data_IF_844970020611
#
_entry.id   IF_844970020611
#
_cell.length_a   1.000
_cell.length_b   1.000
_cell.length_c   1.000
_cell.angle_alpha   90.00
_cell.angle_beta   90.00
_cell.angle_gamma   90.00
#
_symmetry.space_group_name_H-M   'P 1'
#
loop_
_entity.id
_entity.type
_entity.pdbx_description
1 polymer ?
#
# COMPACT_ATOMS: atom_id res chain seq x y z
N UNK A 1 20.73 10.87 11.72
CA UNK A 1 20.39 10.33 10.05
C UNK A 1 19.02 9.66 9.41
N UNK A 2 18.75 10.24 8.32
CA UNK A 2 18.25 9.56 7.40
C UNK A 2 18.08 8.48 7.23
N UNK A 3 17.20 7.76 6.42
CA UNK A 3 17.10 6.08 5.79
C UNK A 3 17.39 6.74 4.62
N UNK A 4 18.17 6.10 3.22
CA UNK A 4 18.22 6.75 2.49
C UNK A 4 17.85 5.93 1.38
N UNK A 5 16.92 6.05 0.38
CA UNK A 5 16.32 5.21 -0.45
C UNK A 5 16.43 5.36 -1.61
N UNK A 6 16.47 4.37 -2.48
CA UNK A 6 16.06 3.98 -3.94
C UNK A 6 14.52 3.53 -4.33
N UNK A 7 14.48 4.19 -5.52
CA UNK A 7 13.03 3.38 -5.85
C UNK A 7 13.08 2.74 -7.16
N UNK A 8 12.83 1.86 -7.56
CA UNK A 8 13.00 1.08 -8.64
C UNK A 8 11.26 0.82 -9.04
N UNK A 9 11.67 1.66 -10.36
CA UNK A 9 10.06 1.49 -10.93
C UNK A 9 9.14 3.17 -10.64
N UNK A 10 9.18 3.86 -11.61
CA UNK A 10 8.58 5.41 -11.12
C UNK A 10 6.91 5.58 -11.91
N UNK A 11 6.17 4.35 -11.89
CA UNK A 11 5.02 4.32 -12.28
C UNK A 11 3.96 5.01 -11.10
N UNK A 12 2.63 4.45 -11.12
CA UNK A 12 1.68 4.94 -9.71
C UNK A 12 2.29 5.33 -8.42
N UNK A 13 2.97 3.93 -8.19
CA UNK A 13 3.20 3.78 -6.77
C UNK A 13 4.47 4.23 -6.58
N UNK A 14 5.42 3.69 -7.52
CA UNK A 14 6.73 4.60 -7.15
C UNK A 14 6.45 6.22 -6.77
N UNK A 15 5.86 7.05 -7.80
CA UNK A 15 5.84 8.44 -7.84
C UNK A 15 4.63 8.75 -6.92
N UNK A 16 4.26 8.35 -5.92
CA UNK A 16 3.49 8.74 -4.87
C UNK A 16 3.90 8.29 -3.52
N UNK A 17 5.09 6.70 -3.77
CA UNK A 17 6.54 6.66 -2.63
C UNK A 17 6.88 7.92 -2.70
N UNK A 18 7.65 8.59 -4.19
CA UNK A 18 8.51 9.54 -3.79
C UNK A 18 7.93 10.96 -3.35
N UNK A 19 6.35 11.46 -3.93
CA UNK A 19 5.68 12.54 -3.47
C UNK A 19 5.43 12.13 -1.67
N UNK A 20 5.57 11.08 -1.37
CA UNK A 20 5.45 10.99 0.24
C UNK A 20 6.83 11.23 1.23
N UNK A 21 7.60 10.34 0.62
CA UNK A 21 9.26 10.45 1.12
C UNK A 21 9.51 12.28 1.41
N UNK A 22 9.52 12.70 0.28
CA UNK A 22 9.44 14.29 0.37
C UNK A 22 8.99 15.15 1.39
N UNK A 23 7.88 14.91 2.13
CA UNK A 23 7.77 15.39 2.72
C UNK A 23 7.76 14.52 4.25
N UNK A 24 8.86 14.33 4.18
CA UNK A 24 9.94 13.61 5.29
C UNK A 24 10.48 13.91 5.65
N UNK A 25 11.32 14.24 7.12
CA UNK A 25 12.36 14.42 7.01
C UNK A 25 13.62 13.12 8.26
N UNK A 26 13.14 12.25 8.39
CA UNK A 26 13.25 10.87 8.45
C UNK A 26 13.98 10.18 7.61
N UNK A 27 13.95 10.23 6.21
CA UNK A 27 13.92 9.92 5.03
C UNK A 27 14.69 10.36 4.01
N UNK A 28 14.85 10.04 3.57
CA UNK A 28 16.03 10.51 2.03
C UNK A 28 16.15 9.51 0.16
N UNK A 29 15.33 10.23 -0.13
CA UNK A 29 15.41 9.85 -1.66
C UNK A 29 16.65 9.96 -2.02
N UNK A 30 17.62 9.06 -2.69
CA UNK A 30 18.80 9.16 -3.28
C UNK A 30 18.88 8.91 -5.09
N UNK A 31 17.83 7.95 -5.56
CA UNK A 31 17.65 7.55 -6.50
C UNK A 31 17.08 6.88 -6.97
N UNK A 32 16.48 6.93 -8.24
CA UNK A 32 15.47 6.57 -9.07
C UNK A 32 15.89 5.93 -10.26
N UNK A 33 14.60 4.64 -10.23
CA UNK A 33 15.03 3.83 -11.65
C UNK A 33 14.02 3.54 -12.08
N UNK A 34 13.77 3.94 -13.54
CA UNK A 34 12.97 3.41 -14.40
C UNK A 34 13.28 2.91 -16.03
N UNK A 35 13.59 1.87 -16.48
CA UNK A 35 14.00 1.50 -17.73
C UNK A 35 13.33 1.86 -18.87
N UNK A 36 11.99 2.51 -18.57
CA UNK A 36 10.82 3.67 -19.56
C UNK A 36 10.92 4.78 -19.52
N UNK A 37 11.46 5.65 -18.78
CA UNK A 37 11.46 7.05 -18.39
C UNK A 37 12.58 7.24 -18.18
N UNK A 38 13.15 8.41 -19.09
CA UNK A 38 14.32 9.40 -18.96
C UNK A 38 13.81 10.86 -17.71
N UNK A 39 14.83 11.05 -17.50
CA UNK A 39 14.57 12.23 -16.42
C UNK A 39 13.21 13.69 -17.56
N UNK A 40 12.96 13.51 -18.39
CA UNK A 40 11.90 14.79 -18.74
C UNK A 40 11.36 13.83 -18.88
N UNK A 41 10.52 12.77 -18.89
CA UNK A 41 9.23 12.07 -19.04
C UNK A 41 9.17 12.03 -17.90
N UNK A 42 10.13 11.89 -16.42
CA UNK A 42 9.94 11.10 -15.04
C UNK A 42 9.48 13.23 -14.67
N UNK A 43 10.13 13.80 -15.04
CA UNK A 43 9.63 15.50 -14.48
C UNK A 43 8.32 15.47 -15.00
N UNK A 44 7.69 15.56 -16.10
CA UNK A 44 6.41 15.51 -16.69
C UNK A 44 5.27 14.68 -15.71
N UNK A 45 5.94 13.51 -15.57
CA UNK A 45 4.83 12.26 -15.48
C UNK A 45 4.73 13.16 -13.52
N UNK A 46 5.68 13.79 -13.06
CA UNK A 46 5.83 13.79 -11.62
C UNK A 46 4.60 15.07 -11.26
N UNK A 47 5.19 16.03 -12.61
CA UNK A 47 4.47 16.84 -12.55
C UNK A 47 3.17 17.51 -12.63
N UNK A 48 2.73 16.60 -13.31
CA UNK A 48 1.08 16.33 -14.01
C UNK A 48 0.39 14.91 -13.08
N UNK A 49 -0.67 14.94 -12.45
CA UNK A 49 -1.22 13.85 -12.30
C UNK A 49 -2.60 14.42 -12.18
N UNK A 50 -3.20 12.65 -12.65
CA UNK A 50 -4.72 13.18 -12.94
C UNK A 50 -5.72 12.81 -11.92
N UNK A 51 -5.18 12.34 -10.30
CA UNK A 51 -5.70 11.49 -9.47
C UNK A 51 -5.45 12.51 -8.31
N UNK A 52 -3.91 12.97 -8.00
CA UNK A 52 -3.29 13.51 -6.83
C UNK A 52 -3.27 15.30 -7.25
N UNK A 53 -3.31 15.51 -8.73
CA UNK A 53 -2.98 17.22 -9.38
C UNK A 53 -1.83 17.22 -9.13
N UNK A 54 -1.93 18.72 -9.77
CA UNK A 54 -0.29 19.32 -10.45
C UNK A 54 0.63 19.05 -8.59
N UNK A 55 1.64 18.39 -8.57
CA UNK A 55 3.00 18.59 -7.73
C UNK A 55 3.35 20.49 -7.13
N UNK A 56 3.03 19.84 -5.84
CA UNK A 56 3.00 21.92 -5.50
C UNK A 56 4.16 22.66 -5.65
N UNK A 57 5.55 21.57 -5.87
CA UNK A 57 6.94 22.12 -6.07
C UNK A 57 7.24 22.50 -7.54
N UNK A 58 8.77 23.28 -7.69
CA UNK A 58 9.41 23.23 -8.78
C UNK A 58 9.30 21.97 -9.48
N UNK A 59 9.10 21.72 -10.75
CA UNK A 59 9.99 20.19 -11.36
C UNK A 59 10.58 20.38 -12.45
N UNK A 60 11.75 20.33 -12.53
CA UNK A 60 12.73 20.02 -14.09
C UNK A 60 13.08 18.82 -13.95
N UNK A 61 14.33 19.15 -14.86
CA UNK A 61 15.35 18.19 -14.98
C UNK A 61 16.84 18.17 -15.30
N UNK A 62 17.77 17.63 -15.12
CA UNK A 62 19.58 17.14 -16.38
C UNK A 62 19.23 15.95 -16.79
N UNK A 63 20.40 16.47 -17.71
CA UNK A 63 20.68 15.19 -18.64
C UNK A 63 20.12 13.47 -17.77
N UNK A 64 20.85 13.78 -16.49
CA UNK A 64 20.66 12.35 -15.98
C UNK A 64 20.14 12.16 -14.08
N UNK A 65 18.96 13.83 -14.01
CA UNK A 65 18.45 13.53 -12.90
C UNK A 65 17.17 14.11 -12.89
N UNK A 66 16.40 13.71 -11.97
CA UNK A 66 15.16 14.73 -11.68
C UNK A 66 15.34 15.74 -10.86
N UNK A 67 14.78 16.90 -11.13
CA UNK A 67 15.12 18.15 -10.11
C UNK A 67 14.05 18.71 -9.29
N UNK A 68 13.86 18.72 -8.22
CA UNK A 68 12.65 19.05 -7.18
C UNK A 68 12.83 20.22 -6.71
N UNK A 69 12.51 21.51 -6.77
CA UNK A 69 12.84 22.45 -5.45
C UNK A 69 14.40 22.40 -5.45
N UNK A 70 14.49 22.67 -6.44
CA UNK A 70 16.26 22.88 -7.09
C UNK A 70 17.51 21.26 -6.08
N UNK A 71 16.45 20.58 -5.93
CA UNK A 71 17.32 19.32 -5.41
C UNK A 71 17.29 18.04 -6.12
N UNK A 72 18.60 17.94 -6.60
CA UNK A 72 18.71 16.79 -8.07
C UNK A 72 18.77 15.35 -7.40
N UNK A 73 17.83 14.92 -7.75
CA UNK A 73 17.99 12.70 -7.70
C UNK A 73 18.39 11.92 -9.00
N UNK A 74 19.45 11.52 -9.03
CA UNK A 74 19.82 10.52 -9.88
C UNK A 74 18.82 9.72 -10.63
N UNK A 75 19.08 9.48 -11.73
CA UNK A 75 18.15 9.01 -12.38
C UNK A 75 18.99 7.48 -13.11
N UNK A 76 18.75 6.24 -13.25
CA UNK A 76 19.01 5.51 -13.85
C UNK A 76 17.80 4.89 -14.75
N UNK A 77 18.19 4.28 -15.63
CA UNK A 77 17.07 3.56 -16.85
C UNK A 77 17.85 1.73 -16.84
N UNK A 78 18.28 1.36 -15.83
CA UNK A 78 18.88 0.08 -15.80
C UNK A 78 17.08 -0.84 -15.82
N UNK A 79 17.26 -2.31 -17.43
CA UNK A 79 16.47 -3.16 -16.94
C UNK A 79 16.47 -4.18 -16.02
N UNK A 80 17.67 -4.30 -15.09
CA UNK A 80 18.16 -5.72 -14.67
C UNK A 80 18.56 -5.13 -13.36
N UNK A 81 18.11 -5.61 -12.57
CA UNK A 81 18.28 -4.81 -10.63
C UNK A 81 19.36 -5.39 -10.35
N UNK A 82 20.28 -6.10 -10.92
CA UNK A 82 21.73 -5.60 -10.67
C UNK A 82 22.43 -4.64 -11.30
N UNK A 83 22.42 -4.30 -12.18
CA UNK A 83 22.19 -3.57 -12.64
C UNK A 83 22.14 -1.91 -11.91
N UNK A 84 21.55 -1.84 -11.49
CA UNK A 84 21.59 -0.62 -10.80
C UNK A 84 22.20 0.06 -9.86
N UNK A 85 23.22 1.04 -10.21
CA UNK A 85 23.98 1.18 -9.53
C UNK A 85 23.87 1.73 -8.04
N UNK A 86 23.39 1.55 -7.15
CA UNK A 86 22.77 1.58 -6.11
C UNK A 86 24.04 2.21 -4.75
N UNK A 87 24.95 1.53 -5.20
CA UNK A 87 26.24 1.80 -3.99
C UNK A 87 26.51 3.36 -4.76
N UNK A 88 26.24 4.03 -6.07
CA UNK A 88 27.28 5.16 -6.41
C UNK A 88 26.50 5.97 -5.52
N UNK A 89 24.91 5.90 -5.20
CA UNK A 89 24.35 7.33 -4.74
C UNK A 89 24.05 6.95 -3.29
N UNK A 90 24.42 5.27 -2.36
CA UNK A 90 24.40 5.09 -1.07
C UNK A 90 23.23 4.89 -0.89
N UNK A 91 21.92 4.33 -1.76
CA UNK A 91 20.64 4.28 -1.22
C UNK A 91 20.68 2.69 -0.50
N UNK A 92 20.30 2.71 0.79
CA UNK A 92 20.45 1.46 1.73
C UNK A 92 19.29 0.78 2.00
N UNK A 93 17.97 1.35 1.18
CA UNK A 93 16.71 0.96 1.67
C UNK A 93 16.22 0.89 0.17
N UNK A 94 15.19 -0.01 -0.38
CA UNK A 94 15.03 -0.16 -2.10
C UNK A 94 13.34 -0.27 -1.92
N UNK A 95 12.54 0.95 -2.44
CA UNK A 95 11.37 0.82 -2.91
C UNK A 95 11.12 0.03 -3.96
N UNK A 96 10.85 -1.35 -3.88
CA UNK A 96 10.35 -1.69 -5.25
C UNK A 96 9.29 -2.22 -5.53
N UNK A 97 8.66 -0.75 -6.40
CA UNK A 97 7.46 -0.65 -6.92
C UNK A 97 6.91 -0.80 -8.34
N UNK A 98 7.67 -1.87 -9.10
CA UNK A 98 7.59 -2.42 -10.36
C UNK A 98 6.66 -3.64 -10.23
N UNK A 99 6.54 -4.02 -9.71
CA UNK A 99 5.68 -5.55 -8.87
C UNK A 99 5.86 -6.27 -10.08
N UNK A 100 6.86 -6.55 -10.27
CA UNK A 100 7.83 -7.79 -11.33
C UNK A 100 8.62 -8.63 -10.54
N UNK A 101 9.33 -8.11 -8.80
CA UNK A 101 9.97 -8.73 -8.42
C UNK A 101 9.51 -8.75 -7.44
N UNK A 102 8.86 -9.81 -6.79
CA UNK A 102 8.02 -10.38 -5.86
C UNK A 102 8.20 -11.56 -4.88
N UNK A 103 9.74 -11.74 -4.83
CA UNK A 103 10.42 -12.90 -4.59
C UNK A 103 12.02 -12.75 -4.16
N UNK A 104 12.46 -12.91 -2.99
CA UNK A 104 13.60 -12.75 -2.82
C UNK A 104 14.76 -13.35 -4.05
N UNK A 105 14.34 -14.25 -4.36
CA UNK A 105 15.67 -14.28 -5.83
C UNK A 105 15.91 -13.31 -6.93
N UNK A 106 14.24 -12.75 -7.12
CA UNK A 106 14.35 -11.57 -8.30
C UNK A 106 14.98 -10.02 -7.36
N UNK A 107 15.19 -10.13 -6.27
CA UNK A 107 14.86 -9.03 -5.78
C UNK A 107 16.57 -8.60 -5.23
N UNK A 108 17.20 -9.68 -5.31
CA UNK A 108 18.45 -10.47 -5.06
C UNK A 108 19.73 -9.23 -5.27
N UNK A 109 19.61 -8.49 -6.79
CA UNK A 109 20.39 -8.07 -7.19
C UNK A 109 20.17 -6.39 -7.23
N UNK A 110 19.24 -6.35 -5.94
CA UNK A 110 19.67 -5.30 -5.51
C UNK A 110 20.60 -4.96 -4.47
N UNK A 111 20.78 -6.35 -3.44
CA UNK A 111 21.32 -6.08 -2.97
C UNK A 111 22.95 -6.54 -3.05
N UNK A 112 23.38 -7.41 -4.30
CA UNK A 112 24.39 -7.30 -4.67
C UNK A 112 25.00 -5.61 -5.49
N UNK A 113 24.13 -4.78 -5.77
CA UNK A 113 24.34 -3.55 -6.32
C UNK A 113 24.36 -2.55 -5.62
N UNK A 114 24.51 -2.73 -3.54
CA UNK A 114 24.98 -2.44 -3.10
C UNK A 114 23.54 -2.04 -1.69
N UNK A 115 22.23 -2.12 -2.06
CA UNK A 115 21.37 -1.73 -1.07
C UNK A 115 21.66 -2.81 0.42
N UNK A 116 21.15 -2.46 1.07
CA UNK A 116 21.06 -3.65 2.55
C UNK A 116 19.58 -3.85 2.80
N UNK A 117 18.79 -3.20 2.13
CA UNK A 117 17.25 -3.85 2.10
C UNK A 117 15.98 -3.68 1.08
N UNK A 118 15.22 -4.13 0.96
CA UNK A 118 14.42 -4.48 -0.28
C UNK A 118 13.16 -4.07 0.45
N UNK A 119 12.58 -3.14 -0.17
CA UNK A 119 10.32 -3.12 0.71
C UNK A 119 9.98 -3.62 -1.02
N UNK A 120 9.06 -4.69 -0.82
CA UNK A 120 8.30 -5.08 -1.73
C UNK A 120 7.38 -4.51 -1.77
N UNK A 121 7.16 -3.36 -2.52
CA UNK A 121 5.43 -2.94 -3.60
C UNK A 121 4.19 -3.56 -3.63
N UNK A 122 4.61 -4.55 -2.93
CA UNK A 122 3.10 -5.96 -3.28
C UNK A 122 3.40 -7.32 -2.18
N UNK A 123 2.17 -7.49 -2.32
CA UNK A 123 2.35 -9.30 -1.75
C UNK A 123 3.37 -10.07 -2.01
N UNK A 124 4.38 -10.30 -0.99
CA UNK A 124 5.25 -11.04 -1.79
C UNK A 124 4.68 -12.70 -1.72
N UNK A 125 5.14 -13.34 -3.02
CA UNK A 125 5.20 -14.76 -4.33
C UNK A 125 6.04 -15.59 -2.97
N UNK A 126 7.24 -15.75 -2.31
CA UNK A 126 7.16 -16.26 -1.61
C UNK A 126 7.36 -16.33 -0.21
N UNK A 127 8.07 -16.65 0.60
CA UNK A 127 7.83 -16.40 2.40
C UNK A 127 8.72 -15.34 2.97
N UNK A 128 8.73 -14.58 1.89
CA UNK A 128 9.22 -13.29 2.82
C UNK A 128 8.14 -12.30 3.26
N UNK A 129 8.45 -12.01 4.99
CA UNK A 129 7.28 -11.29 5.76
C UNK A 129 6.99 -10.34 5.18
N UNK A 130 5.42 -9.94 5.19
CA UNK A 130 4.59 -8.66 4.87
C UNK A 130 4.38 -8.24 6.77
N UNK A 131 4.53 -7.07 6.37
CA UNK A 131 3.98 -5.77 7.45
C UNK A 131 3.02 -5.18 6.99
N UNK A 132 2.35 -4.77 8.24
CA UNK A 132 1.22 -3.40 7.97
C UNK A 132 1.49 -2.86 9.35
N UNK A 133 1.87 -1.65 9.21
CA UNK A 133 2.12 -0.14 10.04
C UNK A 133 0.94 -0.71 11.29
N UNK A 134 1.14 -0.64 12.12
CA UNK A 134 0.15 -0.52 13.23
C UNK A 134 -0.13 -1.87 14.04
N UNK A 135 0.21 -2.91 12.73
CA UNK A 135 -0.65 -3.97 13.22
C UNK A 135 0.91 -5.18 13.56
N UNK A 136 1.43 -5.26 12.60
CA UNK A 136 2.63 -6.25 13.31
C UNK A 136 4.51 -5.91 12.63
N UNK A 137 4.36 -4.75 12.68
CA UNK A 137 5.40 -3.93 12.30
C UNK A 137 6.32 -3.89 13.15
N UNK A 138 6.06 -3.99 14.46
CA UNK A 138 7.14 -4.35 15.62
C UNK A 138 7.91 -5.92 15.88
N UNK A 139 7.36 -7.03 14.73
CA UNK A 139 8.14 -8.34 14.29
C UNK A 139 9.03 -8.02 13.21
N UNK A 140 9.19 -6.81 13.07
CA UNK A 140 10.75 -6.84 12.32
C UNK A 140 11.69 -6.40 13.23
N UNK A 141 12.81 -7.26 12.57
CA UNK A 141 14.35 -7.55 12.72
C UNK A 141 15.15 -7.08 11.93
N UNK A 142 16.20 -6.75 12.16
CA UNK A 142 17.90 -6.21 11.30
C UNK A 142 17.97 -7.06 9.76
N UNK A 143 17.91 -8.35 10.78
CA UNK A 143 18.35 -9.59 9.77
C UNK A 143 17.28 -9.64 8.85
N UNK A 144 16.25 -9.15 8.64
CA UNK A 144 15.20 -9.50 7.89
C UNK A 144 15.86 -8.32 6.30
N UNK A 145 16.52 -8.86 5.60
CA UNK A 145 17.17 -7.83 4.27
C UNK A 145 16.01 -8.43 3.33
N UNK A 146 14.67 -8.60 2.91
CA UNK A 146 13.38 -8.62 2.35
C UNK A 146 12.33 -8.67 3.07
N UNK A 147 11.45 -7.68 2.55
CA UNK A 147 10.00 -7.17 3.54
C UNK A 147 9.06 -7.11 2.38
N UNK A 148 7.95 -7.12 2.58
CA UNK A 148 6.71 -6.44 1.78
C UNK A 148 6.30 -5.83 2.45
N UNK A 149 5.64 -4.11 1.64
CA UNK A 149 4.51 -3.89 2.77
C UNK A 149 3.02 -4.57 2.33
N UNK A 150 2.81 -5.68 1.93
CA UNK A 150 1.54 -6.08 2.02
C UNK A 150 1.15 -5.87 0.21
N UNK A 151 -0.70 -5.32 0.29
CA UNK A 151 -1.04 -5.09 -0.48
C UNK A 151 -1.94 -3.71 -0.12
N UNK A 152 -2.18 -3.14 -0.51
CA UNK A 152 -3.05 -1.93 -0.55
C UNK A 152 -4.88 -2.10 0.59
N UNK A 153 -5.18 -2.97 -0.05
CA UNK A 153 -6.67 -3.77 0.45
C UNK A 153 -5.86 -4.40 1.72
N UNK A 154 -4.46 -5.22 2.10
CA UNK A 154 -4.53 -5.97 3.05
C UNK A 154 -4.18 -4.78 4.43
N UNK A 155 -3.62 -3.59 4.30
CA UNK A 155 -3.73 -2.88 4.66
C UNK A 155 -4.89 -1.78 5.11
N UNK A 156 -5.90 -1.73 4.52
CA UNK A 156 -7.17 -1.53 5.28
C UNK A 156 -7.45 -2.64 5.71
N UNK A 157 -7.48 -3.77 5.42
CA UNK A 157 -8.53 -4.73 6.61
C UNK A 157 -7.43 -5.11 7.15
N UNK A 158 -6.55 -5.28 7.90
CA UNK A 158 -5.67 -5.67 8.68
C UNK A 158 -6.13 -4.93 9.97
N UNK A 159 -5.70 -3.69 10.17
CA UNK A 159 -6.32 -2.86 11.14
C UNK A 159 -8.02 -2.82 12.04
N UNK A 160 -8.74 -2.87 10.77
CA UNK A 160 -10.28 -2.93 11.39
C UNK A 160 -10.67 -4.64 11.78
N UNK A 161 -9.97 -5.34 11.25
CA UNK A 161 -10.09 -7.17 11.41
C UNK A 161 -8.96 -7.11 12.77
N UNK A 162 -7.64 -6.67 13.30
CA UNK A 162 -7.16 -6.66 14.51
C UNK A 162 -8.44 -6.10 15.43
N UNK A 163 -8.87 -4.88 15.21
CA UNK A 163 -9.33 -4.20 16.52
C UNK A 163 -10.75 -5.07 16.58
N UNK A 164 -11.49 -5.98 15.63
CA UNK A 164 -12.53 -6.89 15.92
C UNK A 164 -12.41 -8.08 16.55
N UNK A 165 -10.65 -8.51 16.36
CA UNK A 165 -10.36 -9.58 16.68
C UNK A 165 -10.18 -9.69 17.90
N UNK A 166 -9.30 -8.55 18.44
CA UNK A 166 -8.77 -8.31 19.89
C UNK A 166 -9.77 -7.99 20.72
N UNK A 167 -11.35 -7.17 20.47
CA UNK A 167 -12.11 -7.17 21.37
C UNK A 167 -12.91 -7.99 21.50
N UNK A 168 -13.57 -8.69 20.34
CA UNK A 168 -14.53 -9.46 20.04
C UNK A 168 -14.75 -10.77 19.54
N UNK A 169 -13.00 -10.85 19.33
CA UNK A 169 -13.01 -12.31 18.90
C UNK A 169 -13.17 -12.59 17.45
N UNK A 170 -12.61 -12.81 16.18
CA UNK A 170 -13.23 -13.62 14.71
C UNK A 170 -13.59 -14.99 14.40
N UNK A 171 -14.35 -15.04 14.09
CA UNK A 171 -14.78 -16.94 14.34
C UNK A 171 -14.64 -16.80 12.73
N UNK A 172 -15.19 -16.25 11.53
CA UNK A 172 -14.98 -16.62 10.49
C UNK A 172 -15.41 -14.78 9.74
N UNK A 173 -14.99 -14.73 8.88
CA UNK A 173 -15.22 -13.27 7.90
C UNK A 173 -15.51 -13.86 6.47
N UNK A 174 -15.85 -13.14 5.59
CA UNK A 174 -15.81 -12.82 4.37
C UNK A 174 -16.04 -11.41 4.06
N UNK A 175 -14.67 -10.90 2.81
CA UNK A 175 -14.77 -9.58 2.62
C UNK A 175 -14.79 -9.28 1.54
N UNK A 176 -15.50 -8.11 0.91
CA UNK A 176 -15.59 -7.88 -0.38
C UNK A 176 -14.92 -5.93 -0.91
N UNK A 177 -13.90 -6.12 -1.42
CA UNK A 177 -12.94 -4.45 -1.46
C UNK A 177 -13.95 -4.65 -3.21
N UNK A 178 -15.02 -3.04 -2.93
CA UNK A 178 -14.78 -2.36 -4.53
C UNK A 178 -13.78 -1.58 -4.32
N UNK A 179 -13.24 -1.77 -5.39
CA UNK A 179 -11.82 -1.45 -5.58
C UNK A 179 -12.11 -0.88 -7.20
N UNK A 180 -10.92 0.42 -6.98
CA UNK A 180 -10.35 1.27 -8.03
C UNK A 180 -10.00 0.53 -9.25
N UNK A 181 -10.04 1.10 -10.41
CA UNK A 181 -9.48 0.73 -11.49
C UNK A 181 -7.11 0.53 -11.11
N UNK A 182 -6.73 -0.04 -11.91
CA UNK A 182 -5.25 -0.38 -11.07
C UNK A 182 -4.60 -0.52 -12.77
N UNK A 183 -3.66 -0.35 -13.31
CA UNK A 183 -2.72 -0.15 -14.19
C UNK A 183 -2.82 -1.40 -15.06
N UNK A 184 -3.30 -2.74 -14.63
CA UNK A 184 -3.04 -4.02 -14.49
C UNK A 184 -4.31 -4.46 -15.79
N UNK A 185 -5.14 -3.26 -15.61
CA UNK A 185 -6.68 -3.60 -16.02
C UNK A 185 -6.39 -2.64 -17.39
N UNK A 186 -7.91 -3.43 -18.40
CA UNK A 186 -7.40 -2.99 -19.83
C UNK A 186 -8.45 -1.83 -19.92
N UNK A 187 -8.27 -0.73 -20.75
CA UNK A 187 -8.80 0.56 -20.95
C UNK A 187 -9.80 -0.28 -21.55
N UNK A 188 -10.10 -0.86 -22.59
CA UNK A 188 -10.92 -1.41 -23.65
C UNK A 188 -10.95 -3.05 -23.84
N UNK A 189 -12.09 -3.41 -24.46
CA UNK A 189 -12.08 -5.15 -24.24
C UNK A 189 -10.22 -5.98 -25.23
N UNK A 190 -10.14 -6.29 -24.46
CA UNK A 190 -8.91 -6.88 -24.90
C UNK A 190 -7.87 -7.98 -24.34
N UNK A 191 -7.32 -8.78 -25.07
CA UNK A 191 -6.98 -10.27 -25.00
C UNK A 191 -6.11 -10.47 -23.06
N UNK A 192 -6.73 -10.95 -22.54
CA UNK A 192 -6.28 -11.64 -20.88
C UNK A 192 -6.43 -13.14 -20.82
N UNK A 193 -5.19 -13.58 -21.61
CA UNK A 193 -5.31 -15.24 -21.27
C UNK A 193 -5.74 -15.64 -19.97
N UNK A 194 -4.92 -15.32 -18.76
CA UNK A 194 -5.31 -15.92 -17.41
C UNK A 194 -6.23 -15.48 -16.73
N UNK A 195 -6.79 -13.83 -16.87
CA UNK A 195 -7.84 -13.73 -16.07
C UNK A 195 -8.72 -12.89 -17.26
N UNK A 196 -9.88 -13.59 -17.99
CA UNK A 196 -11.18 -13.05 -18.98
C UNK A 196 -11.69 -12.10 -18.32
N UNK A 197 -11.91 -11.74 -17.11
CA UNK A 197 -13.15 -10.85 -16.78
C UNK A 197 -11.84 -9.45 -16.51
N UNK A 198 -10.75 -10.19 -16.26
CA UNK A 198 -9.58 -8.82 -16.00
C UNK A 198 -9.31 -7.79 -17.73
N UNK A 199 -9.30 -8.63 -18.75
CA UNK A 199 -9.46 -8.14 -19.82
C UNK A 199 -10.63 -7.72 -20.22
N UNK A 200 -11.94 -6.87 -19.81
CA UNK A 200 -13.11 -6.22 -20.33
C UNK A 200 -13.01 -4.28 -19.99
N UNK A 201 -12.94 -4.36 -20.20
CA UNK A 201 -13.20 -2.59 -20.23
C UNK A 201 -13.77 -1.80 -18.63
N UNK A 202 -12.31 -1.64 -17.99
CA UNK A 202 -12.66 -1.06 -17.16
C UNK A 202 -13.31 -0.20 -16.45
N UNK A 203 -13.43 1.07 -17.62
CA UNK A 203 -14.20 1.94 -17.99
C UNK A 203 -15.66 2.05 -18.16
N UNK A 204 -16.21 0.73 -17.77
CA UNK A 204 -17.75 0.48 -18.25
C UNK A 204 -18.38 -0.80 -17.48
N UNK A 205 -17.33 -1.12 -16.66
CA UNK A 205 -18.08 -2.30 -16.15
C UNK A 205 -17.72 -2.40 -14.53
N UNK A 206 -18.51 -3.41 -13.97
CA UNK A 206 -17.91 -3.91 -12.41
C UNK A 206 -17.62 -5.60 -13.06
N UNK A 207 -15.98 -5.58 -12.56
CA UNK A 207 -15.66 -6.54 -12.67
C UNK A 207 -15.00 -7.40 -11.49
N UNK A 208 -15.52 -8.70 -11.44
CA UNK A 208 -15.37 -9.42 -10.08
C UNK A 208 -13.77 -10.06 -10.09
N UNK A 209 -12.94 -10.04 -9.17
CA UNK A 209 -11.87 -10.07 -9.27
C UNK A 209 -11.42 -11.11 -8.06
N UNK A 210 -10.49 -11.70 -8.53
CA UNK A 210 -9.58 -12.99 -6.89
C UNK A 210 -9.15 -11.75 -6.17
N UNK A 211 -8.89 -11.73 -5.08
CA UNK A 211 -7.71 -11.45 -4.41
C UNK A 211 -6.97 -11.63 -3.04
N UNK A 212 -5.96 -11.76 -2.50
CA UNK A 212 -5.59 -12.67 -1.65
C UNK A 212 -5.21 -11.91 -0.57
N UNK A 213 -5.89 -10.50 -0.47
CA UNK A 213 -5.75 -9.78 0.30
C UNK A 213 -6.20 -9.93 1.65
N UNK A 214 -7.57 -10.32 2.37
CA UNK A 214 -8.22 -11.28 3.03
C UNK A 214 -7.12 -12.51 3.86
N UNK A 215 -6.84 -13.50 2.79
CA UNK A 215 -5.86 -14.65 3.08
C UNK A 215 -4.35 -13.99 3.96
N UNK A 216 -3.70 -13.21 3.19
CA UNK A 216 -2.81 -12.01 3.17
C UNK A 216 -2.76 -12.07 4.72
N UNK A 217 -3.96 -11.15 5.34
CA UNK A 217 -4.22 -10.75 6.74
C UNK A 217 -3.97 -11.96 8.04
N UNK A 218 -4.15 -13.33 7.60
CA UNK A 218 -3.39 -14.26 8.49
C UNK A 218 -2.20 -14.82 8.26
N UNK A 219 -1.40 -13.78 6.99
CA UNK A 219 0.27 -13.91 7.57
C UNK A 219 0.47 -12.88 8.56
N UNK A 220 -0.30 -11.44 8.69
CA UNK A 220 0.04 -10.92 9.34
C UNK A 220 -0.70 -10.80 10.66
N UNK A 221 -1.69 -11.15 11.03
CA UNK A 221 -2.39 -11.31 12.41
C UNK A 221 -2.57 -12.77 12.38
N UNK A 222 -1.69 -13.72 12.86
CA UNK A 222 -2.04 -14.90 12.79
C UNK A 222 -2.35 -16.04 12.98
N UNK A 223 -3.62 -15.25 13.87
CA UNK A 223 -4.40 -16.30 14.89
C UNK A 223 -5.89 -16.06 13.78
N UNK A 224 -6.00 -14.90 12.87
CA UNK A 224 -6.92 -15.26 11.59
C UNK A 224 -6.46 -15.99 10.79
N UNK A 225 -5.96 -16.73 9.89
CA UNK A 225 -5.25 -17.92 9.73
C UNK A 225 -6.73 -18.73 9.02
N UNK A 226 -7.02 -18.66 8.28
CA UNK A 226 -8.06 -19.37 7.83
C UNK A 226 -9.48 -19.33 7.69
N UNK A 227 -9.54 -17.84 8.59
CA UNK A 227 -11.07 -17.56 9.26
C UNK A 227 -11.13 -16.61 8.13
N UNK A 228 -10.47 -15.53 7.58
CA UNK A 228 -11.11 -14.42 6.54
C UNK A 228 -10.82 -14.87 4.82
N UNK A 229 -11.36 -14.83 4.15
CA UNK A 229 -11.38 -14.68 2.65
C UNK A 229 -12.41 -13.93 2.02
N UNK A 230 -12.34 -14.08 0.41
CA UNK A 230 -12.76 -12.42 -0.10
C UNK A 230 -12.89 -12.25 -1.41
N UNK A 231 -13.30 -11.53 -1.82
CA UNK A 231 -12.75 -10.94 -3.55
C UNK A 231 -13.25 -9.59 -3.88
N UNK A 232 -13.05 -8.84 -5.00
CA UNK A 232 -12.69 -7.63 -5.24
C UNK A 232 -13.59 -7.57 -6.68
N UNK A 233 -14.50 -6.59 -6.13
CA UNK A 233 -15.08 -5.67 -7.49
C UNK A 233 -14.57 -4.85 -7.56
N UNK A 234 -13.89 -4.40 -9.13
CA UNK A 234 -13.04 -3.34 -10.15
C UNK A 234 -14.23 -2.40 -10.45
N UNK A 235 -14.34 -1.42 -9.92
CA UNK A 235 -15.38 -0.28 -10.61
C UNK A 235 -14.55 0.80 -11.46
N UNK A 236 -15.63 1.60 -12.07
CA UNK A 236 -14.32 2.77 -12.65
C UNK A 236 -14.42 3.92 -12.62
N UNK A 237 -13.68 3.96 -11.31
CA UNK A 237 -13.48 4.56 -10.02
C UNK A 237 -12.06 5.09 -10.28
N UNK A 238 -11.18 6.20 -10.32
CA UNK A 238 -9.66 6.33 -10.69
C UNK A 238 -8.80 5.87 -9.57
N UNK A 239 -9.27 6.20 -8.39
CA UNK A 239 -8.89 6.02 -6.91
C UNK A 239 -9.70 5.84 -5.54
N UNK A 240 -9.35 5.80 -4.52
CA UNK A 240 -10.05 5.16 -3.68
C UNK A 240 -10.97 4.23 -3.59
N UNK A 241 -10.57 3.20 -2.88
CA UNK A 241 -11.42 2.02 -2.43
C UNK A 241 -12.33 1.74 -1.35
N UNK A 242 -13.35 0.73 -0.99
CA UNK A 242 -13.84 0.76 0.23
C UNK A 242 -13.78 -1.16 0.06
N UNK A 243 -13.22 -1.17 2.14
CA UNK A 243 -13.44 -3.15 2.04
C UNK A 243 -14.66 -2.96 2.86
N UNK A 244 -15.38 -4.15 2.54
CA UNK A 244 -16.49 -4.45 3.37
C UNK A 244 -16.35 -5.56 3.74
N UNK A 245 -16.39 -6.04 5.50
CA UNK A 245 -15.64 -6.88 5.83
C UNK A 245 -17.38 -7.16 6.99
N UNK A 246 -17.99 -8.33 6.15
CA UNK A 246 -18.84 -9.32 7.17
C UNK A 246 -17.68 -9.98 7.86
N UNK A 247 -18.39 -10.34 8.86
CA UNK A 247 -17.65 -11.34 10.01
C UNK A 247 -18.72 -11.27 11.28
N UNK A 248 -18.44 -13.15 11.71
CA UNK A 248 -19.31 -13.75 12.85
C UNK A 248 -18.22 -13.39 14.03
N UNK A 249 -18.88 -13.10 15.10
CA UNK A 249 -17.98 -12.71 16.43
C UNK A 249 -17.77 -13.60 17.04
N UNK A 250 -17.09 -14.15 17.87
CA UNK A 250 -17.03 -15.02 19.07
C UNK A 250 -18.22 -14.72 20.57
N UNK A 251 -17.49 -13.13 20.71
CA UNK A 251 -18.76 -12.47 21.73
C UNK A 251 -19.71 -11.31 21.11
N UNK A 252 -20.59 -11.47 22.03
CA UNK A 252 -21.56 -10.35 21.42
C UNK A 252 -21.48 -9.09 21.75
N UNK A 253 -21.56 -8.14 20.35
CA UNK A 253 -21.45 -6.83 20.98
C UNK A 253 -22.35 -6.11 20.14
N UNK A 254 -22.73 -5.04 20.57
CA UNK A 254 -23.61 -3.80 20.25
C UNK A 254 -22.78 -3.39 18.69
N UNK A 255 -23.23 -2.45 17.51
CA UNK A 255 -22.73 -2.01 16.52
C UNK A 255 -22.08 -0.88 17.26
N UNK A 256 -22.38 0.23 18.36
CA UNK A 256 -22.26 1.26 19.33
C UNK A 256 -20.56 0.46 20.12
N UNK A 257 -20.34 -0.64 20.14
CA UNK A 257 -19.67 -0.69 21.34
C UNK A 257 -18.49 -0.96 19.95
N UNK A 258 -18.88 -1.89 18.92
CA UNK A 258 -17.52 -2.04 17.48
C UNK A 258 -17.41 -0.45 17.32
N UNK A 259 -17.80 0.32 16.85
CA UNK A 259 -18.14 2.12 16.49
C UNK A 259 -17.01 2.77 17.58
N UNK A 260 -17.46 2.70 19.11
CA UNK A 260 -16.40 3.04 20.31
C UNK A 260 -15.33 2.34 19.86
N UNK A 261 -14.97 1.04 19.86
CA UNK A 261 -13.68 0.13 20.01
C UNK A 261 -12.86 0.99 18.46
N UNK A 262 -13.14 1.01 17.45
CA UNK A 262 -12.86 1.71 16.22
C UNK A 262 -12.31 3.13 16.61
N UNK A 263 -13.04 3.38 17.24
CA UNK A 263 -12.95 5.01 17.50
C UNK A 263 -12.20 5.29 18.23
N UNK A 264 -11.61 4.43 19.67
CA UNK A 264 -11.04 4.12 20.55
C UNK A 264 -9.16 4.13 19.72
N UNK A 265 -9.29 3.18 18.63
CA UNK A 265 -7.95 2.42 18.27
C UNK A 265 -7.68 3.41 16.87
N UNK A 266 -8.10 4.29 16.50
CA UNK A 266 -8.06 5.25 16.05
C UNK A 266 -7.05 6.50 16.56
N UNK A 267 -7.83 6.90 17.74
CA UNK A 267 -7.26 8.48 18.00
C UNK A 267 -6.12 7.70 19.15
N UNK A 268 -6.14 6.24 19.64
CA UNK A 268 -5.39 5.58 20.18
C UNK A 268 -3.97 4.36 19.39
N UNK A 269 -3.69 3.39 19.64
CA UNK A 269 -2.92 2.62 19.25
C UNK A 269 -2.93 2.45 17.54
N UNK A 270 -3.72 2.38 16.96
CA UNK A 270 -3.60 2.90 15.85
C UNK A 270 -3.95 3.95 15.06
N UNK A 271 -3.28 4.94 15.34
CA UNK A 271 -3.16 6.96 15.25
C UNK A 271 -2.43 6.93 14.02
N UNK A 272 -3.04 7.60 13.05
CA UNK A 272 -2.30 7.89 11.87
C UNK A 272 -2.07 6.49 10.52
N UNK A 273 -2.80 5.15 10.83
CA UNK A 273 -3.22 3.87 10.32
C UNK A 273 -4.86 3.87 10.34
N UNK A 274 -5.20 3.77 11.66
CA UNK A 274 -6.84 3.45 11.67
C UNK A 274 -7.69 5.25 11.63
N UNK A 275 -8.44 5.60 10.86
CA UNK A 275 -8.96 6.79 10.58
C UNK A 275 -10.48 6.51 11.21
N UNK A 276 -11.60 7.12 11.80
CA UNK A 276 -12.66 7.08 11.91
C UNK A 276 -13.98 8.44 11.74
N UNK A 277 -14.72 7.85 10.87
CA UNK A 277 -16.11 9.06 10.05
C UNK A 277 -17.21 8.48 10.75
N UNK A 278 -18.02 9.66 10.94
CA UNK A 278 -19.43 9.67 11.17
C UNK A 278 -20.31 10.76 10.36
N UNK A 279 -19.31 10.98 9.17
CA UNK A 279 -20.56 11.54 8.36
C UNK A 279 -20.43 11.16 7.04
N UNK A 280 -21.60 11.72 6.19
CA UNK A 280 -22.42 10.97 5.20
C UNK A 280 -21.01 11.47 3.87
N UNK A 281 -20.18 10.82 3.75
CA UNK A 281 -18.73 10.57 2.57
C UNK A 281 -19.01 9.47 1.69
N UNK A 282 -18.33 9.59 0.28
CA UNK A 282 -18.11 9.11 -0.52
C UNK A 282 -16.37 8.99 -0.97
N UNK A 283 -16.13 8.01 -2.23
CA UNK A 283 -14.98 7.80 -1.75
C UNK A 283 -14.02 8.78 -2.20
N UNK A 284 -14.33 9.92 -3.00
CA UNK A 284 -13.75 11.20 -3.38
C UNK A 284 -13.39 12.06 -2.37
N UNK A 285 -13.67 11.75 -1.11
CA UNK A 285 -13.73 12.78 0.21
C UNK A 285 -12.25 12.26 1.09
N UNK A 286 -12.05 10.95 0.50
CA UNK A 286 -10.29 10.66 0.82
C UNK A 286 -9.05 10.07 0.10
N UNK A 287 -9.34 11.08 -1.40
CA UNK A 287 -8.50 11.38 -1.93
C UNK A 287 -7.20 12.19 -1.34
N UNK A 288 -5.78 11.55 -1.31
CA UNK A 288 -4.93 12.34 -0.47
C UNK A 288 -4.61 11.73 1.03
N UNK A 289 -5.44 10.79 1.32
CA UNK A 289 -5.70 10.17 3.20
C UNK A 289 -4.20 9.43 3.16
N UNK A 290 -3.44 10.12 3.72
CA UNK A 290 -2.42 9.12 4.18
C UNK A 290 -2.66 7.61 4.67
N UNK A 291 -3.72 7.60 5.78
CA UNK A 291 -4.52 6.48 6.84
C UNK A 291 -4.64 5.48 5.74
N UNK A 292 -4.17 3.85 6.26
CA UNK A 292 -4.71 2.94 4.83
C UNK A 292 -5.79 2.33 5.57
N UNK A 293 -6.97 2.94 6.37
CA UNK A 293 -7.75 2.31 6.73
C UNK A 293 -9.05 3.23 7.63
N UNK A 294 -9.70 3.58 6.89
CA UNK A 294 -11.16 5.06 7.67
C UNK A 294 -12.54 4.51 7.84
N UNK A 295 -12.40 3.79 9.14
CA UNK A 295 -13.44 2.57 9.34
C UNK A 295 -15.00 4.06 9.24
N UNK A 296 -15.58 3.72 9.04
CA UNK A 296 -17.02 4.45 8.47
C UNK A 296 -18.45 4.15 9.36
N UNK A 297 -18.67 4.83 10.21
CA UNK A 297 -20.04 4.48 11.30
C UNK A 297 -20.78 4.13 10.28
N UNK A 298 -21.64 5.20 10.03
CA UNK A 298 -22.66 4.90 8.96
C UNK A 298 -22.81 3.77 7.85
N UNK A 299 -21.71 3.45 7.48
CA UNK A 299 -21.85 2.45 6.27
C UNK A 299 -22.27 0.99 6.53
N UNK A 300 -21.83 0.77 7.99
CA UNK A 300 -21.58 -0.88 8.57
C UNK A 300 -23.19 -0.80 9.44
N UNK A 301 -23.69 -2.25 9.71
CA UNK A 301 -24.42 -2.41 10.85
C UNK A 301 -24.07 -3.94 11.27
N UNK A 302 -24.86 -4.11 11.80
CA UNK A 302 -25.08 -5.42 12.61
C UNK A 302 -26.54 -6.19 12.31
N UNK A 303 -26.49 -7.73 11.91
CA UNK A 303 -27.86 -8.19 11.73
C UNK A 303 -28.11 -9.15 13.71
N UNK A 304 -27.49 -9.34 13.99
CA UNK A 304 -27.22 -9.80 15.37
C UNK A 304 -26.03 -9.04 16.54
N UNK A 305 -26.23 -9.42 17.62
CA UNK A 305 -25.26 -8.89 18.25
C UNK A 305 -23.30 -9.89 17.91
N UNK A 306 -23.82 -11.06 17.13
CA UNK A 306 -22.31 -11.80 16.63
C UNK A 306 -22.55 -11.74 15.52
N UNK A 307 -23.47 -11.21 14.12
CA UNK A 307 -22.81 -11.15 12.82
C UNK A 307 -23.07 -9.79 12.48
N UNK A 308 -21.82 -9.11 11.94
CA UNK A 308 -21.52 -7.50 11.67
C UNK A 308 -21.22 -7.25 10.30
N UNK A 309 -21.52 -6.21 9.58
CA UNK A 309 -20.91 -5.62 8.64
C UNK A 309 -19.87 -4.46 8.83
N UNK A 310 -18.88 -4.24 8.35
CA UNK A 310 -18.17 -2.63 8.88
C UNK A 310 -17.30 -2.35 7.55
N UNK A 311 -17.61 -1.13 7.20
CA UNK A 311 -17.07 -0.67 5.88
C UNK A 311 -15.71 0.07 6.48
N UNK A 312 -14.85 0.01 5.25
CA UNK A 312 -13.47 0.97 5.76
C UNK A 312 -13.61 1.79 4.05
N UNK A 313 -12.88 2.75 4.29
CA UNK A 313 -11.73 3.79 3.14
C UNK A 313 -11.06 3.52 3.27
N UNK A 314 -10.23 3.97 1.92
CA UNK A 314 -8.65 3.67 1.96
C UNK A 314 -8.45 4.37 0.17
N UNK A 315 -7.59 5.32 0.27
CA UNK A 315 -6.80 5.79 -0.90
C UNK A 315 -5.82 4.37 -1.28
N UNK A 316 -6.31 4.04 -2.09
CA UNK A 316 -4.96 2.31 -2.48
C UNK A 316 -3.59 3.04 -3.23
N UNK A 317 -3.49 4.36 -3.66
CA UNK A 317 -2.55 4.92 -3.86
C UNK A 317 -1.21 5.78 -2.71
N UNK A 318 -2.14 6.70 -2.34
CA UNK A 318 -1.57 7.73 -1.27
C UNK A 318 -1.19 7.18 0.29
N UNK A 319 -2.31 6.07 0.75
CA UNK A 319 -2.10 5.72 1.96
C UNK A 319 -1.08 4.42 1.90
N UNK A 320 -1.44 3.62 1.25
CA UNK A 320 -0.74 2.64 0.66
C UNK A 320 1.09 3.17 0.43
N UNK A 321 1.68 3.93 0.06
CA UNK A 321 3.08 4.52 -0.36
C UNK A 321 3.76 5.03 0.65
N UNK A 322 2.64 6.20 1.31
CA UNK A 322 2.83 6.62 3.02
C UNK A 322 3.25 5.59 3.60
N UNK A 323 2.56 4.49 3.99
CA UNK A 323 2.92 3.48 4.55
C UNK A 323 4.26 2.45 4.18
N UNK A 324 4.32 2.60 3.19
CA UNK A 324 5.79 1.93 2.50
C UNK A 324 7.05 2.60 3.09
N UNK A 325 6.78 4.49 2.94
CA UNK A 325 7.99 5.08 3.59
C UNK A 325 8.04 4.81 4.99
N UNK A 326 7.00 4.96 5.85
CA UNK A 326 6.85 4.60 6.86
C UNK A 326 7.43 3.41 7.14
N UNK A 327 7.66 2.38 7.36
CA UNK A 327 7.48 1.34 7.26
C UNK A 327 9.66 1.51 7.28
N UNK A 328 10.19 2.22 6.20
CA UNK A 328 11.23 2.34 5.62
C UNK A 328 11.72 3.06 7.05
N UNK A 329 11.35 3.65 7.57
CA UNK A 329 11.62 5.05 8.60
C UNK A 329 11.77 4.10 9.78
N UNK A 330 10.66 3.37 9.92
CA UNK A 330 10.50 2.32 11.09
C UNK A 330 11.64 1.47 10.81
N UNK A 331 12.11 0.42 10.14
CA UNK A 331 13.15 -0.07 9.72
C UNK A 331 14.68 0.32 10.15
N UNK A 332 14.71 1.48 9.62
CA UNK A 332 15.90 2.13 9.91
C UNK A 332 16.18 2.16 11.11
N UNK A 333 14.95 2.79 12.25
CA UNK A 333 14.82 3.06 13.25
C UNK A 333 15.29 1.68 14.47
N UNK A 334 14.95 0.60 13.93
CA UNK A 334 15.50 -0.64 14.12
C UNK A 334 16.93 -1.28 14.35
N UNK A 335 17.22 -0.60 12.76
CA UNK A 335 18.83 -1.01 12.28
C UNK A 335 19.48 -0.28 13.26
N UNK A 336 19.70 1.12 13.44
CA UNK A 336 20.43 2.18 13.77
C UNK A 336 19.88 2.19 15.82
N UNK A 337 19.31 1.28 16.22
CA UNK A 337 19.47 1.14 17.94
C UNK A 337 20.65 -0.10 18.21
#
# INVERSE_FOLDING_TARGET
>A
MKAKIGINGFGRIGRIVFRAALKRDDVEVVGLNDPFMNPEYMAYMLKYDSVHGKFPGEVSYTADALVVDGKEFKVFTAKEVGDIPWASVGAEYICECTGQHLEKSKCQGHIDAGAKHVIMGAPSKDDTPMFVMGVNNQKYTSDMTFVSNASCTTNCLAPIAKVLNEKFGIVEGLMTTVHSVTPTQKLLDGASMKDWRGGRAATGNIIPSSTGAAKAVGKVIPELNGKLTGISMRVPTLDVSVVDLTAKLAKPATYEDICKAMKEASEGELKGVLGYTDEDVVSSDFLGDARTSIFDKKAGLSLTDTFVKVVSWYDNECGYANKMVELIAYMYSVDNK
#
